data_IF_284118136460
#
_entry.id   IF_284118136460
#
_cell.length_a   1.000
_cell.length_b   1.000
_cell.length_c   1.000
_cell.angle_alpha   90.00
_cell.angle_beta   90.00
_cell.angle_gamma   90.00
#
_symmetry.space_group_name_H-M   'P 1'
#
loop_
_entity.id
_entity.type
_entity.pdbx_description
1 polymer ?
#
# COMPACT_ATOMS: atom_id res chain seq x y z
N UNK A 1 -22.48 0.02 -3.71
CA UNK A 1 -20.74 0.67 -3.61
C UNK A 1 -19.90 0.88 -2.91
N UNK A 2 -20.87 1.50 -1.63
CA UNK A 2 -19.80 1.62 -0.58
C UNK A 2 -19.05 0.96 0.37
N UNK A 3 -19.95 -0.62 0.15
CA UNK A 3 -19.09 -1.71 1.21
C UNK A 3 -17.82 -2.62 0.35
N UNK A 4 -17.74 -2.19 -0.76
CA UNK A 4 -16.79 -2.71 -1.62
C UNK A 4 -15.27 -2.11 -1.36
N UNK A 5 -15.96 -0.48 -1.24
CA UNK A 5 -14.59 0.29 -1.08
C UNK A 5 -14.03 0.48 0.72
N UNK A 6 -15.01 0.52 1.64
CA UNK A 6 -14.77 0.10 3.00
C UNK A 6 -13.98 -1.23 3.52
N UNK A 7 -14.60 -2.23 2.21
CA UNK A 7 -13.35 -3.61 2.09
C UNK A 7 -12.46 -3.45 1.99
N UNK A 8 -11.75 -2.83 0.51
CA UNK A 8 -10.61 -2.91 0.39
C UNK A 8 -9.94 -1.76 1.31
N UNK A 9 -10.42 -1.01 1.42
CA UNK A 9 -9.76 0.25 2.89
C UNK A 9 -9.21 -1.15 3.76
N UNK A 10 -10.17 -1.61 4.34
CA UNK A 10 -9.25 -2.69 5.64
C UNK A 10 -8.40 -3.58 5.39
N UNK A 11 -8.46 -4.39 4.21
CA UNK A 11 -7.79 -5.07 3.69
C UNK A 11 -6.16 -4.75 2.90
N UNK A 12 -6.50 -3.40 3.12
CA UNK A 12 -5.24 -2.82 2.95
C UNK A 12 -4.39 -2.15 3.80
N UNK A 13 -5.23 -1.84 4.87
CA UNK A 13 -4.82 -1.52 6.58
C UNK A 13 -4.26 -3.05 7.46
N UNK A 14 -5.20 -4.22 7.02
CA UNK A 14 -4.94 -5.21 7.60
C UNK A 14 -3.53 -5.74 6.97
N UNK A 15 -3.11 -5.57 6.12
CA UNK A 15 -1.78 -5.83 5.30
C UNK A 15 -0.75 -4.76 5.29
N UNK A 16 -0.68 -4.27 6.33
CA UNK A 16 0.01 -3.02 7.11
C UNK A 16 0.56 -2.07 6.31
N UNK A 17 -0.15 -1.76 5.20
CA UNK A 17 -0.11 -0.37 4.50
C UNK A 17 -0.41 1.27 5.12
N UNK A 18 0.23 2.03 5.61
CA UNK A 18 0.05 2.82 6.56
C UNK A 18 -1.18 4.14 5.74
N UNK A 19 -1.89 3.66 5.66
CA UNK A 19 -3.12 4.67 5.00
C UNK A 19 -3.46 6.34 5.36
N UNK A 20 -2.85 6.02 6.73
CA UNK A 20 -3.16 7.67 7.73
C UNK A 20 -1.79 8.37 7.48
N UNK A 21 -1.01 7.84 6.70
CA UNK A 21 0.26 8.69 6.62
C UNK A 21 0.12 9.33 4.99
N UNK A 22 -0.91 8.78 4.20
CA UNK A 22 -1.37 9.26 2.66
C UNK A 22 -1.99 10.38 2.75
N UNK A 23 -1.78 10.89 2.11
CA UNK A 23 -2.95 12.20 1.48
C UNK A 23 -4.12 11.66 1.03
N UNK A 24 -5.48 12.29 1.02
CA UNK A 24 -6.74 11.77 0.93
C UNK A 24 -6.52 11.86 -0.59
N UNK A 25 -6.02 12.34 -1.75
CA UNK A 25 -5.65 12.16 -3.27
C UNK A 25 -5.11 10.67 -3.31
N UNK A 26 -4.03 10.25 -2.80
CA UNK A 26 -3.21 8.70 -2.43
C UNK A 26 -4.33 8.31 -2.27
N UNK A 27 -4.69 7.97 -1.08
CA UNK A 27 -6.22 7.06 -0.60
C UNK A 27 -6.80 6.73 -1.74
N UNK A 28 -7.60 8.18 -2.67
CA UNK A 28 -8.34 7.86 -3.87
C UNK A 28 -7.67 6.89 -4.55
N UNK A 29 -6.28 6.99 -5.23
CA UNK A 29 -5.82 6.17 -5.84
C UNK A 29 -5.75 5.22 -5.44
N UNK A 30 -5.59 4.58 -4.34
CA UNK A 30 -5.64 2.70 -3.83
C UNK A 30 -7.01 2.18 -3.56
N UNK A 31 -8.13 3.16 -3.59
CA UNK A 31 -9.19 2.51 -3.50
C UNK A 31 -10.26 2.79 -5.07
N UNK A 32 -9.51 3.18 -5.74
CA UNK A 32 -9.81 3.04 -7.26
C UNK A 32 -9.65 1.82 -7.91
N UNK A 33 -8.57 1.22 -6.82
CA UNK A 33 -7.88 -0.12 -7.68
C UNK A 33 -8.87 -1.12 -7.65
N UNK A 34 -9.05 -1.96 -8.33
CA UNK A 34 -9.75 -3.42 -8.44
C UNK A 34 -8.94 -4.66 -7.30
N UNK A 35 -10.35 -5.15 -7.25
CA UNK A 35 -10.10 -6.38 -6.25
C UNK A 35 -8.69 -6.96 -6.45
N UNK A 36 -8.61 -7.31 -7.68
CA UNK A 36 -7.41 -8.12 -8.05
C UNK A 36 -5.69 -7.05 -8.08
N UNK A 37 -5.98 -6.00 -8.58
CA UNK A 37 -5.14 -5.06 -8.59
C UNK A 37 -4.88 -5.07 -7.11
N UNK A 38 -5.18 -4.71 -5.58
CA UNK A 38 -5.55 -4.79 -4.53
C UNK A 38 -5.03 -6.08 -3.66
N UNK A 39 -5.35 -6.88 -4.20
CA UNK A 39 -4.74 -8.57 -4.03
C UNK A 39 -3.09 -8.61 -4.77
N UNK A 40 -2.91 -7.99 -5.68
CA UNK A 40 -1.64 -8.00 -5.94
C UNK A 40 -0.42 -7.12 -5.44
N UNK A 41 -1.09 -6.03 -4.93
CA UNK A 41 -0.25 -4.93 -4.07
C UNK A 41 -0.06 -5.76 -3.01
N UNK A 42 -0.88 -6.75 -2.30
CA UNK A 42 -0.47 -7.04 -1.06
C UNK A 42 0.76 -8.30 -1.22
N UNK A 43 0.28 -8.99 -1.74
CA UNK A 43 1.52 -10.49 -2.20
C UNK A 43 2.45 -9.42 -2.60
N UNK A 44 2.77 -8.86 -3.15
CA UNK A 44 4.19 -7.97 -3.86
C UNK A 44 4.72 -7.15 -2.15
N UNK A 45 3.87 -6.77 -1.61
CA UNK A 45 4.49 -6.37 -0.44
C UNK A 45 4.83 -7.16 1.06
N UNK A 46 4.02 -8.37 0.87
CA UNK A 46 4.29 -9.48 1.51
C UNK A 46 5.26 -10.18 1.00
N UNK A 47 5.54 -10.82 0.02
CA UNK A 47 7.29 -11.22 -0.40
C UNK A 47 8.14 -10.01 -0.19
N UNK A 48 7.95 -9.01 -0.18
CA UNK A 48 9.11 -7.96 -0.04
C UNK A 48 9.56 -8.25 1.55
N UNK A 49 8.66 -7.98 1.87
CA UNK A 49 8.40 -8.18 4.05
C UNK A 49 9.43 -9.61 3.95
N UNK A 50 9.35 -10.68 2.73
CA UNK A 50 9.53 -11.79 3.98
C UNK A 50 11.08 -11.99 3.18
N UNK A 51 11.61 -11.28 2.44
CA UNK A 51 12.76 -10.81 1.77
C UNK A 51 13.75 -9.47 2.79
N UNK A 52 13.22 -9.52 3.87
CA UNK A 52 14.11 -8.74 5.10
C UNK A 52 14.52 -7.56 4.55
N UNK A 53 14.70 -6.76 5.34
CA UNK A 53 15.46 -4.83 5.02
C UNK A 53 16.80 -5.35 4.65
N UNK A 54 17.07 -5.53 3.29
CA UNK A 54 18.69 -5.52 3.04
C UNK A 54 19.33 -4.38 3.12
N UNK A 55 18.26 -3.09 3.61
CA UNK A 55 18.70 -1.54 3.58
C UNK A 55 19.00 -1.22 4.82
N UNK A 56 19.65 -1.63 5.80
CA UNK A 56 20.27 -0.83 7.33
C UNK A 56 21.48 -0.05 6.17
N UNK A 57 21.24 0.70 5.19
CA UNK A 57 22.33 1.54 5.03
C UNK A 57 21.59 3.01 4.32
N UNK A 58 21.36 4.04 4.63
CA UNK A 58 21.15 5.30 3.86
C UNK A 58 19.42 5.24 4.19
N UNK A 59 19.44 6.18 5.15
CA UNK A 59 18.03 7.36 5.34
C UNK A 59 18.13 7.97 4.27
N UNK A 60 17.38 8.47 3.96
CA UNK A 60 17.34 9.18 2.22
C UNK A 60 16.50 8.13 1.08
N UNK A 61 15.61 7.84 1.34
CA UNK A 61 14.78 7.76 0.03
C UNK A 61 13.11 8.27 0.51
N UNK A 62 12.94 8.92 0.79
CA UNK A 62 11.00 9.41 0.92
C UNK A 62 10.69 8.69 -0.62
N UNK A 63 9.72 7.56 0.01
CA UNK A 63 8.63 7.05 -1.13
C UNK A 63 8.15 8.18 -1.80
N UNK A 64 8.66 8.84 -2.72
CA UNK A 64 7.98 9.76 -2.92
C UNK A 64 8.73 10.65 -4.11
N UNK A 65 9.20 10.07 -5.13
CA UNK A 65 9.68 10.80 -6.11
C UNK A 65 9.76 9.96 -7.90
N UNK A 66 8.43 9.40 -7.96
CA UNK A 66 8.00 9.44 -9.37
C UNK A 66 7.65 10.62 -10.11
N UNK A 67 9.12 11.52 -10.03
CA UNK A 67 9.24 12.79 -11.07
C UNK A 67 10.76 12.71 -11.29
#
# INVERSE_FOLDING_TARGET
>A
MSDDRTARFARLAAAGFPLDALTDEQVEVLLSMTEQEVALLIDIGRRLGEVGPEVQAHSEVAGGALF
#
